data_IF_544873572947
#
_entry.id   IF_544873572947
#
_cell.length_a   1.000
_cell.length_b   1.000
_cell.length_c   1.000
_cell.angle_alpha   90.00
_cell.angle_beta   90.00
_cell.angle_gamma   90.00
#
_symmetry.space_group_name_H-M   'P 1'
#
loop_
_entity.id
_entity.type
_entity.pdbx_description
1 polymer ?
#
# COMPACT_ATOMS: atom_id res chain seq x y z
N UNK A 1 6.16 -2.15 -8.40
CA UNK A 1 6.00 -1.13 -9.57
C UNK A 1 7.50 -1.17 -10.44
N UNK A 2 8.75 -0.99 -9.30
CA UNK A 2 9.91 -1.44 -9.87
C UNK A 2 9.98 -1.58 -11.55
N UNK A 3 9.51 -2.84 -11.76
CA UNK A 3 9.27 -3.49 -12.96
C UNK A 3 8.36 -2.39 -14.17
N UNK A 4 7.73 -1.64 -13.40
CA UNK A 4 6.79 -1.17 -14.70
C UNK A 4 7.68 0.19 -15.32
N UNK A 5 8.21 0.56 -13.66
CA UNK A 5 9.64 1.73 -14.72
C UNK A 5 10.65 0.95 -15.29
N UNK A 6 11.36 -0.15 -15.26
CA UNK A 6 12.21 -1.10 -16.38
C UNK A 6 11.49 -1.24 -17.42
N UNK A 7 9.93 -1.25 -17.92
CA UNK A 7 9.05 -1.47 -19.33
C UNK A 7 9.03 -0.23 -19.52
N UNK A 8 8.45 0.51 -19.00
CA UNK A 8 8.86 1.90 -19.41
C UNK A 8 10.09 2.78 -20.21
N UNK A 9 10.84 2.38 -19.84
CA UNK A 9 12.30 2.60 -20.47
C UNK A 9 12.66 1.47 -21.11
N UNK A 10 11.81 0.55 -21.31
CA UNK A 10 12.41 -0.30 -22.64
C UNK A 10 11.42 0.42 -23.57
N UNK A 11 10.10 0.50 -23.63
CA UNK A 11 8.98 1.44 -24.29
C UNK A 11 9.52 2.56 -25.02
N UNK A 12 10.52 3.49 -24.57
CA UNK A 12 11.17 4.58 -24.34
C UNK A 12 12.31 4.27 -25.66
N UNK A 13 12.20 2.92 -26.29
CA UNK A 13 13.38 2.86 -27.31
C UNK A 13 14.64 2.67 -26.86
N UNK A 14 15.69 2.31 -25.78
CA UNK A 14 16.18 2.21 -25.06
C UNK A 14 17.01 0.87 -25.46
N UNK A 15 18.22 0.36 -26.18
CA UNK A 15 18.73 -0.74 -26.77
C UNK A 15 19.71 -1.00 -26.05
N UNK A 16 20.00 0.16 -24.59
CA UNK A 16 21.38 -0.05 -23.76
C UNK A 16 21.03 -1.55 -22.64
N UNK A 17 19.64 -2.42 -23.11
CA UNK A 17 19.43 -3.35 -21.64
C UNK A 17 19.54 -5.12 -22.63
N UNK A 18 20.42 -5.65 -21.92
CA UNK A 18 20.40 -6.83 -22.69
C UNK A 18 19.43 -7.86 -22.10
N UNK A 19 19.24 -7.84 -21.01
CA UNK A 19 18.26 -8.87 -20.19
C UNK A 19 17.56 -7.77 -18.94
N UNK A 20 16.49 -8.01 -19.29
CA UNK A 20 15.46 -7.40 -18.15
C UNK A 20 14.43 -8.94 -17.37
N UNK A 21 14.82 -8.83 -16.19
CA UNK A 21 13.42 -9.21 -15.22
C UNK A 21 12.77 -8.37 -14.62
N UNK A 22 11.47 -9.13 -14.21
CA UNK A 22 10.42 -8.17 -13.52
C UNK A 22 10.38 -9.09 -12.31
N UNK A 23 10.10 -8.65 -11.39
CA UNK A 23 9.36 -9.75 -10.23
C UNK A 23 8.09 -9.03 -9.81
N UNK A 24 7.11 -9.71 -9.36
CA UNK A 24 5.59 -9.30 -8.83
C UNK A 24 5.32 -8.04 -9.67
N UNK A 25 5.44 -7.01 -10.97
CA UNK A 25 5.29 -6.54 -11.06
C UNK A 25 4.02 -6.58 -12.00
N UNK A 26 2.66 -5.55 -11.89
CA UNK A 26 1.82 -5.89 -12.09
C UNK A 26 1.54 -5.16 -13.77
N UNK A 27 1.99 -6.23 -14.51
CA UNK A 27 1.65 -5.46 -16.21
C UNK A 27 0.55 -5.76 -16.77
N UNK A 28 -0.97 -5.62 -16.31
CA UNK A 28 -1.76 -5.63 -16.23
C UNK A 28 -2.86 -4.55 -15.56
N UNK A 29 -1.95 -4.37 -14.09
CA UNK A 29 -2.32 -3.32 -12.76
C UNK A 29 -2.78 -4.48 -12.12
N UNK A 30 -3.80 -3.48 -10.99
CA UNK A 30 -3.90 -4.27 -9.98
C UNK A 30 -4.94 -3.72 -9.37
N UNK A 31 -6.30 -4.42 -8.82
CA UNK A 31 -7.31 -3.99 -8.30
C UNK A 31 -6.99 -3.14 -6.70
N UNK A 32 -5.94 -3.62 -6.27
CA UNK A 32 -5.14 -2.59 -4.73
C UNK A 32 -5.17 -1.60 -5.12
N UNK A 33 -5.06 -0.99 -6.43
CA UNK A 33 -5.12 0.71 -7.04
C UNK A 33 -6.80 1.70 -6.87
N UNK A 34 -7.97 0.84 -6.87
CA UNK A 34 -8.93 1.35 -6.95
C UNK A 34 -9.13 2.02 -6.02
N UNK A 35 -9.35 1.94 -4.18
CA UNK A 35 -9.87 2.06 -3.56
C UNK A 35 -8.82 3.16 -3.35
N UNK A 36 -7.40 3.25 -3.77
CA UNK A 36 -6.41 4.79 -3.71
C UNK A 36 -7.19 5.49 -4.48
N UNK A 37 -7.26 5.29 -5.73
CA UNK A 37 -7.73 6.10 -6.96
C UNK A 37 -8.82 6.57 -6.74
N UNK A 38 -10.24 5.86 -6.28
CA UNK A 38 -11.34 6.26 -5.94
C UNK A 38 -12.16 6.53 -4.83
N UNK A 39 -11.17 6.45 -3.49
CA UNK A 39 -11.73 6.18 -2.62
C UNK A 39 -10.73 7.19 -1.60
N UNK A 40 -9.64 7.59 -1.74
CA UNK A 40 -8.83 7.77 -0.78
C UNK A 40 -7.88 7.05 0.38
N UNK A 41 -8.38 5.40 -0.16
CA UNK A 41 -8.20 4.46 0.63
C UNK A 41 -7.29 3.74 0.20
N UNK A 42 -6.06 3.23 1.35
CA UNK A 42 -5.03 2.32 1.36
C UNK A 42 -5.52 0.92 1.38
N UNK A 43 -5.38 0.12 0.73
CA UNK A 43 -5.97 -1.36 1.20
C UNK A 43 -4.79 -2.16 0.71
N UNK A 44 -3.69 -2.15 1.94
CA UNK A 44 -2.42 -3.09 2.49
C UNK A 44 -2.81 -3.55 3.54
N UNK A 45 -2.16 -4.94 3.39
CA UNK A 45 -1.98 -6.10 4.70
C UNK A 45 -0.97 -5.97 5.79
N UNK A 46 -0.06 -4.78 5.15
CA UNK A 46 1.18 -4.27 5.79
C UNK A 46 0.98 -2.90 7.03
N UNK A 47 1.05 -3.40 8.12
CA UNK A 47 0.69 -2.50 8.53
C UNK A 47 1.59 -0.81 8.29
N UNK A 48 2.74 -1.48 8.62
CA UNK A 48 3.82 -0.18 8.22
C UNK A 48 3.77 0.61 6.70
N UNK A 49 3.38 0.58 5.83
CA UNK A 49 2.46 0.44 4.78
C UNK A 49 1.22 1.30 4.92
N UNK A 50 0.41 1.06 5.53
CA UNK A 50 -1.02 2.08 5.98
C UNK A 50 -0.48 2.63 6.61
N UNK A 51 -0.09 2.86 7.36
CA UNK A 51 0.60 3.99 8.76
C UNK A 51 1.65 5.23 8.02
N UNK A 52 2.28 4.88 6.87
CA UNK A 52 2.89 5.98 6.12
C UNK A 52 2.41 6.15 5.41
N UNK A 53 1.62 5.45 4.19
CA UNK A 53 0.71 5.99 3.27
C UNK A 53 -0.75 7.13 3.82
N UNK A 54 -1.03 6.68 5.06
CA UNK A 54 -1.88 7.35 5.57
C UNK A 54 -1.07 9.04 6.51
N UNK A 55 -0.34 8.68 7.12
CA UNK A 55 0.92 10.05 7.80
C UNK A 55 1.34 10.85 6.02
N UNK A 56 1.48 10.38 5.04
CA UNK A 56 1.67 11.31 3.99
C UNK A 56 0.31 11.92 3.51
N UNK A 57 -0.47 11.26 3.04
CA UNK A 57 -2.39 11.52 2.83
C UNK A 57 -2.51 12.99 3.90
N UNK A 58 -2.64 12.79 5.14
CA UNK A 58 -2.53 13.41 6.37
C UNK A 58 -1.78 15.50 6.22
N UNK A 59 -0.79 14.47 5.99
CA UNK A 59 0.35 15.86 5.95
C UNK A 59 0.32 16.58 4.94
N UNK A 60 -0.13 15.71 3.58
CA UNK A 60 0.15 16.63 2.26
C UNK A 60 -1.41 17.03 1.69
N UNK A 61 -2.51 16.85 2.48
CA UNK A 61 -3.74 17.09 2.17
C UNK A 61 -4.53 18.00 2.97
N UNK A 62 -3.56 18.49 3.68
CA UNK A 62 -4.29 19.70 4.07
C UNK A 62 -5.21 20.64 3.86
N UNK A 63 -4.86 20.95 2.37
CA UNK A 63 -5.36 21.82 1.02
C UNK A 63 -6.41 21.03 0.25
N UNK A 64 -6.79 19.96 0.64
CA UNK A 64 -7.54 19.34 -0.32
C UNK A 64 -9.28 18.75 0.32
N UNK A 65 -10.04 18.99 -0.21
CA UNK A 65 -11.57 18.24 -0.13
C UNK A 65 -11.45 17.18 0.69
N UNK A 66 -10.58 15.94 0.24
CA UNK A 66 -10.72 14.75 0.46
C UNK A 66 -9.37 13.61 0.25
N UNK A 67 -8.92 13.04 0.89
CA UNK A 67 -8.09 12.11 1.02
C UNK A 67 -8.19 11.28 -0.53
N UNK A 68 -9.09 11.72 -1.57
CA UNK A 68 -8.97 10.83 -2.72
C UNK A 68 -8.08 11.84 -3.69
N UNK A 69 -8.47 13.32 -3.85
CA UNK A 69 -8.22 14.18 -4.02
C UNK A 69 -6.50 14.68 -3.74
N UNK A 70 -6.03 14.28 -2.24
CA UNK A 70 -4.80 14.16 -2.07
C UNK A 70 -4.33 12.94 -2.96
N UNK A 71 -4.31 12.25 -2.69
CA UNK A 71 -3.77 10.49 -3.20
C UNK A 71 -3.53 10.71 -4.88
N UNK A 72 -4.61 11.34 -5.57
CA UNK A 72 -4.33 11.68 -6.89
C UNK A 72 -3.55 12.56 -6.69
N UNK A 73 -3.27 14.15 -6.40
CA UNK A 73 -2.13 14.84 -6.48
C UNK A 73 -0.40 14.20 -6.26
N UNK A 74 -0.62 13.59 -4.88
CA UNK A 74 1.20 13.05 -4.55
C UNK A 74 1.41 11.93 -5.11
N UNK A 75 0.36 10.95 -5.39
CA UNK A 75 0.66 9.80 -5.71
C UNK A 75 -0.27 9.65 -7.21
N UNK A 76 0.33 9.93 -8.66
CA UNK A 76 -0.46 9.67 -9.50
C UNK A 76 -0.26 8.26 -9.96
N UNK A 77 0.69 8.19 -9.93
CA UNK A 77 1.31 6.77 -10.27
C UNK A 77 -0.33 5.32 -9.86
N UNK A 78 -1.29 5.62 -8.79
CA UNK A 78 -2.31 4.76 -8.23
C UNK A 78 -3.45 4.44 -9.67
N UNK A 79 -3.23 5.90 -10.91
CA UNK A 79 -4.21 5.87 -11.72
C UNK A 79 -2.92 4.49 -12.91
N UNK A 80 -2.17 4.49 -13.04
CA UNK A 80 -1.26 3.81 -14.06
C UNK A 80 -0.67 2.47 -13.35
N UNK A 81 -1.48 2.11 -12.21
CA UNK A 81 -1.64 0.73 -11.74
C UNK A 81 -3.22 0.05 -11.45
N UNK A 82 -4.10 1.03 -12.03
CA UNK A 82 -5.19 0.42 -12.27
C UNK A 82 -5.40 -0.98 -13.36
N UNK A 83 -6.20 -1.63 -12.87
CA UNK A 83 -6.46 -2.90 -14.02
C UNK A 83 -7.02 -2.24 -15.62
N UNK A 84 -6.13 -2.96 -16.71
CA UNK A 84 -6.65 -2.40 -17.86
C UNK A 84 -7.63 -3.64 -18.00
N UNK A 85 -8.37 -4.83 -17.43
CA UNK A 85 -9.26 -5.93 -17.54
C UNK A 85 -10.36 -5.47 -16.64
N UNK A 86 -11.24 -6.62 -16.65
CA UNK A 86 -12.66 -6.22 -15.73
C UNK A 86 -12.38 -6.83 -14.09
N UNK A 87 -12.64 -5.73 -13.29
CA UNK A 87 -12.72 -6.17 -11.62
C UNK A 87 -13.50 -6.09 -11.12
N UNK A 88 -14.73 -4.85 -11.48
CA UNK A 88 -15.88 -4.68 -10.97
C UNK A 88 -16.75 -5.51 -10.94
N UNK A 89 -17.64 -6.07 -9.82
CA UNK A 89 -19.00 -6.75 -10.16
C UNK A 89 -19.88 -5.77 -9.95
N UNK A 90 -20.79 -5.58 -10.12
CA UNK A 90 -21.88 -4.78 -9.87
C UNK A 90 -22.82 -5.50 -8.92
N UNK A 91 -23.23 -4.99 -7.69
CA UNK A 91 -23.84 -6.15 -6.61
C UNK A 91 -25.13 -6.52 -6.75
N UNK A 92 -25.76 -5.34 -7.98
CA UNK A 92 -26.68 -5.70 -8.22
C UNK A 92 -27.37 -6.61 -9.67
N UNK A 93 -26.95 -6.19 -10.49
CA UNK A 93 -26.96 -6.93 -12.01
C UNK A 93 -26.18 -8.40 -11.95
N UNK A 94 -24.76 -8.05 -11.15
CA UNK A 94 -23.68 -9.37 -10.79
C UNK A 94 -22.70 -9.20 -12.30
N UNK A 95 -23.08 -8.15 -12.90
CA UNK A 95 -21.93 -7.63 -14.41
C UNK A 95 -20.52 -7.13 -14.07
N UNK A 96 -19.56 -8.17 -14.51
CA UNK A 96 -18.32 -7.64 -14.42
C UNK A 96 -18.06 -6.61 -15.42
N UNK A 97 -17.30 -5.70 -14.89
CA UNK A 97 -16.89 -4.54 -15.52
C UNK A 97 -15.63 -4.33 -14.98
N UNK A 98 -14.87 -3.45 -16.88
CA UNK A 98 -13.45 -2.70 -16.86
C UNK A 98 -13.63 -1.05 -16.37
N UNK A 99 -12.96 -0.58 -16.49
CA UNK A 99 -12.69 0.78 -16.15
C UNK A 99 -11.53 1.25 -17.36
N UNK A 100 -11.66 2.16 -17.95
CA UNK A 100 -11.01 3.12 -19.00
C UNK A 100 -9.60 3.84 -18.49
N UNK A 101 -9.54 4.01 -17.40
CA UNK A 101 -8.56 5.15 -16.50
C UNK A 101 -6.90 5.32 -16.86
N UNK A 102 -6.73 3.99 -16.74
CA UNK A 102 -5.37 3.70 -17.11
C UNK A 102 -4.78 3.72 -18.47
N UNK A 103 -4.61 4.77 -18.82
CA UNK A 103 -4.08 5.44 -20.33
C UNK A 103 -2.76 4.79 -21.04
N UNK A 104 -1.74 4.60 -19.79
CA UNK A 104 -0.61 4.14 -20.14
C UNK A 104 -0.29 2.67 -20.19
N UNK A 105 -0.87 1.93 -19.12
CA UNK A 105 -0.71 -0.23 -19.42
C UNK A 105 -1.62 0.26 -20.61
N UNK A 106 -2.77 1.00 -20.76
CA UNK A 106 -4.04 0.17 -22.09
C UNK A 106 -3.49 0.12 -23.31
N UNK A 107 -2.60 1.39 -23.51
CA UNK A 107 -1.91 1.65 -24.70
C UNK A 107 -0.49 1.21 -25.09
N UNK A 108 0.14 0.67 -23.71
CA UNK A 108 1.42 0.14 -24.19
C UNK A 108 1.67 -1.44 -24.78
N UNK A 109 2.56 -1.02 -25.67
CA UNK A 109 3.21 -1.96 -26.19
C UNK A 109 4.27 -2.58 -25.47
N UNK A 110 4.00 -4.13 -24.56
CA UNK A 110 5.56 -4.69 -24.29
C UNK A 110 5.31 -6.25 -24.65
N UNK A 111 6.52 -6.82 -24.89
CA UNK A 111 7.58 -6.12 -25.24
C UNK A 111 7.14 -4.84 -26.41
N UNK A 112 8.72 -4.02 -26.85
CA UNK A 112 8.75 -2.79 -27.43
C UNK A 112 8.98 -3.96 -28.83
N UNK A 113 8.49 -3.56 -30.44
CA UNK A 113 8.96 -4.28 -31.42
C UNK A 113 10.20 -3.43 -31.83
N UNK A 114 11.19 -5.24 -32.17
CA UNK A 114 12.69 -4.85 -32.33
C UNK A 114 13.40 -4.76 -31.40
N UNK A 115 12.97 -4.73 -30.18
CA UNK A 115 14.08 -5.07 -29.17
C UNK A 115 14.73 -6.26 -29.19
N UNK A 116 15.82 -6.23 -29.49
CA UNK A 116 17.19 -7.78 -28.81
C UNK A 116 17.21 -7.71 -27.45
N UNK A 117 16.47 -6.68 -26.65
CA UNK A 117 16.55 -7.21 -24.80
C UNK A 117 16.02 -8.28 -24.83
N UNK A 118 16.81 -9.94 -23.56
CA UNK A 118 15.95 -10.58 -23.46
C UNK A 118 14.73 -10.35 -22.06
N UNK A 119 13.98 -10.51 -22.27
CA UNK A 119 12.92 -9.76 -21.42
C UNK A 119 11.90 -11.60 -20.44
N UNK A 120 12.00 -11.27 -19.12
CA UNK A 120 11.53 -12.49 -18.41
C UNK A 120 10.54 -11.50 -17.66
N UNK A 121 9.73 -12.29 -16.57
CA UNK A 121 8.85 -12.10 -15.78
C UNK A 121 9.06 -13.30 -14.49
N UNK A 122 8.94 -12.89 -12.91
CA UNK A 122 9.04 -13.62 -12.11
C UNK A 122 7.54 -13.05 -11.54
N UNK A 123 6.16 -14.86 -11.62
CA UNK A 123 5.25 -13.90 -10.79
C UNK A 123 4.88 -14.97 -9.49
N UNK A 124 4.51 -14.50 -8.43
CA UNK A 124 4.08 -15.43 -7.40
C UNK A 124 2.63 -16.20 -7.71
N UNK A 125 2.44 -17.05 -6.63
CA UNK A 125 1.07 -17.63 -6.96
C UNK A 125 1.23 -18.65 -5.18
N UNK A 126 -0.49 -18.98 -5.38
CA UNK A 126 -0.61 -19.75 -4.41
C UNK A 126 -1.40 -19.23 -2.44
N UNK A 127 -1.21 -17.24 -3.30
CA UNK A 127 -1.67 -16.79 -1.65
C UNK A 127 -2.88 -15.63 -2.10
N UNK A 128 -3.93 -15.89 -1.50
CA UNK A 128 -4.97 -14.91 -1.41
C UNK A 128 -5.04 -13.24 -2.01
N UNK A 129 -4.96 -13.50 -3.05
CA UNK A 129 -4.89 -11.90 -3.83
C UNK A 129 -6.18 -11.67 -4.42
N UNK A 130 -6.46 -10.21 -4.52
CA UNK A 130 -7.78 -9.69 -4.54
C UNK A 130 -7.57 -9.32 -6.09
N UNK A 131 -8.65 -10.35 -6.62
CA UNK A 131 -9.23 -10.45 -7.60
C UNK A 131 -10.36 -9.65 -8.09
N UNK A 132 -11.13 -9.46 -7.87
CA UNK A 132 -12.76 -8.77 -8.17
C UNK A 132 -13.17 -7.65 -6.72
N UNK A 133 -13.30 -6.79 -7.28
CA UNK A 133 -13.92 -5.89 -5.88
C UNK A 133 -15.63 -5.66 -6.37
N UNK A 134 -16.35 -6.19 -5.24
CA UNK A 134 -18.27 -5.81 -5.59
C UNK A 134 -18.60 -4.71 -4.96
N UNK A 135 -19.02 -4.05 -6.12
CA UNK A 135 -19.64 -2.16 -5.88
C UNK A 135 -20.63 -2.35 -5.86
N UNK A 136 -21.02 -1.43 -5.09
CA UNK A 136 -22.87 -0.84 -5.28
C UNK A 136 -22.35 0.85 -5.53
N UNK A 137 -23.57 1.57 -5.64
CA UNK A 137 -24.28 3.13 -5.82
C UNK A 137 -23.40 4.17 -4.68
N UNK A 138 -22.98 4.50 -4.58
CA UNK A 138 -22.36 5.67 -3.90
C UNK A 138 -23.35 6.39 -3.45
N UNK A 139 -22.95 6.55 -2.40
CA UNK A 139 -24.24 8.15 -1.29
C UNK A 139 -24.06 9.50 -2.04
N UNK A 140 -25.16 9.79 -1.75
CA UNK A 140 -24.94 11.54 -2.59
C UNK A 140 -23.76 12.29 -2.09
N UNK A 141 -23.79 12.05 -0.69
CA UNK A 141 -22.76 12.64 -0.10
C UNK A 141 -21.67 12.28 -0.75
N UNK A 142 -20.91 11.24 -1.05
CA UNK A 142 -20.00 10.66 -1.85
C UNK A 142 -20.14 11.21 -3.33
N UNK A 143 -20.92 10.95 -4.06
CA UNK A 143 -21.32 11.48 -5.24
C UNK A 143 -20.98 13.17 -5.66
N UNK A 144 -21.36 13.67 -4.87
CA UNK A 144 -21.01 15.29 -4.11
C UNK A 144 -19.55 15.16 -4.12
N UNK A 145 -18.97 14.59 -3.45
CA UNK A 145 -17.22 14.49 -3.23
C UNK A 145 -16.67 13.52 -4.11
N UNK A 146 -17.19 13.14 -5.54
CA UNK A 146 -16.56 12.58 -6.30
C UNK A 146 -15.68 11.67 -6.25
N UNK A 147 -16.21 10.74 -5.17
CA UNK A 147 -15.74 9.86 -4.73
C UNK A 147 -16.21 8.55 -5.48
N UNK A 148 -15.90 7.22 -5.60
CA UNK A 148 -16.58 6.07 -6.58
C UNK A 148 -17.24 6.15 -7.63
N UNK A 149 -16.59 7.37 -8.08
CA UNK A 149 -17.31 7.38 -9.44
C UNK A 149 -17.67 6.07 -10.58
N UNK A 150 -16.49 4.73 -10.32
CA UNK A 150 -16.98 3.64 -10.59
C UNK A 150 -17.68 2.93 -9.85
N UNK A 151 -18.23 3.14 -9.17
CA UNK A 151 -18.61 2.33 -8.07
C UNK A 151 -18.22 2.45 -6.86
N UNK A 152 -18.78 2.58 -5.56
CA UNK A 152 -18.47 1.92 -4.17
C UNK A 152 -17.99 0.79 -3.85
N UNK A 153 -16.77 -0.25 -3.15
CA UNK A 153 -16.51 -0.61 -2.49
C UNK A 153 -17.73 -1.57 -1.72
N UNK A 154 -18.56 -2.69 -1.51
CA UNK A 154 -19.58 -3.90 -0.92
C UNK A 154 -18.80 -5.31 -0.37
N UNK A 155 -17.88 -5.63 -0.64
CA UNK A 155 -17.04 -6.72 -0.67
C UNK A 155 -15.67 -6.83 -1.54
N UNK A 156 -14.86 -8.23 -1.40
CA UNK A 156 -14.00 -8.37 -2.06
C UNK A 156 -14.34 -9.89 -2.33
N UNK A 157 -13.58 -10.44 -3.36
CA UNK A 157 -12.90 -11.47 -4.22
C UNK A 157 -11.72 -11.53 -4.31
N UNK A 158 -11.13 -12.91 -3.88
CA UNK A 158 -10.09 -13.19 -3.87
C UNK A 158 -9.74 -14.50 -4.36
N UNK A 159 -8.47 -15.05 -4.81
CA UNK A 159 -8.40 -16.06 -5.76
C UNK A 159 -6.19 -16.45 -5.10
N UNK A 160 -6.18 -17.72 -4.96
CA UNK A 160 -4.67 -18.21 -4.78
C UNK A 160 -3.64 -18.07 -5.72
N UNK A 161 -4.32 -17.81 -7.06
CA UNK A 161 -3.95 -17.42 -8.46
C UNK A 161 -3.10 -16.15 -8.27
N UNK A 162 -2.15 -15.50 -7.26
CA UNK A 162 -1.11 -14.59 -7.18
C UNK A 162 -0.50 -14.44 -6.17
N UNK A 163 0.25 -13.43 -5.53
CA UNK A 163 1.15 -12.92 -4.87
C UNK A 163 0.94 -12.43 -3.24
N UNK A 164 -0.36 -12.25 -3.37
CA UNK A 164 -1.12 -11.44 -2.05
C UNK A 164 -1.22 -10.17 -2.51
N UNK A 165 -0.76 -9.43 -3.84
CA UNK A 165 -0.32 -8.48 -4.23
C UNK A 165 -0.98 -8.01 -5.82
N UNK A 166 -0.63 -9.10 -6.28
CA UNK A 166 -0.39 -8.81 -7.58
C UNK A 166 -1.05 -10.56 -8.28
N UNK A 167 -2.10 -10.21 -9.09
CA UNK A 167 -2.34 -11.92 -9.85
C UNK A 167 -1.46 -12.32 -10.16
N UNK A 168 -1.36 -13.33 -11.16
CA UNK A 168 0.00 -13.87 -11.48
C UNK A 168 -0.69 -13.77 -13.20
N UNK A 169 -1.51 -13.92 -13.31
CA UNK A 169 -2.10 -12.73 -15.07
C UNK A 169 -1.87 -11.26 -15.10
N UNK A 170 -1.37 -10.93 -14.08
CA UNK A 170 -1.71 -9.29 -14.23
C UNK A 170 0.46 -9.00 -14.20
N UNK A 171 0.91 -10.12 -13.03
CA UNK A 171 1.84 -10.37 -13.19
C UNK A 171 3.53 -10.97 -14.46
N UNK A 172 2.48 -11.54 -15.40
CA UNK A 172 2.89 -12.29 -16.73
C UNK A 172 2.45 -11.68 -17.73
N UNK A 173 3.06 -11.61 -18.68
CA UNK A 173 3.13 -10.86 -20.06
C UNK A 173 2.79 -11.86 -21.33
N UNK A 174 1.63 -12.14 -21.96
CA UNK A 174 1.02 -12.88 -23.15
C UNK A 174 2.49 -12.83 -24.65
N UNK A 175 3.56 -12.66 -24.42
CA UNK A 175 3.87 -12.90 -25.39
C UNK A 175 5.01 -13.75 -25.70
N UNK A 176 5.05 -14.54 -26.83
CA UNK A 176 5.98 -15.84 -27.04
C UNK A 176 7.48 -15.45 -26.94
N UNK A 177 7.87 -14.29 -27.05
CA UNK A 177 9.24 -13.26 -26.54
C UNK A 177 9.49 -13.53 -25.64
N UNK A 178 8.50 -13.53 -24.21
CA UNK A 178 8.87 -13.68 -22.80
C UNK A 178 8.71 -14.72 -22.21
N UNK A 179 10.04 -14.83 -21.43
CA UNK A 179 9.89 -15.82 -20.19
C UNK A 179 9.20 -15.75 -19.27
N UNK A 180 8.00 -16.15 -18.99
CA UNK A 180 7.47 -16.54 -17.70
C UNK A 180 7.36 -17.30 -16.56
N UNK A 181 8.15 -16.87 -15.75
CA UNK A 181 8.25 -18.09 -14.41
C UNK A 181 7.39 -17.70 -13.36
N UNK A 182 7.09 -18.88 -12.75
CA UNK A 182 6.20 -18.89 -11.58
C UNK A 182 6.74 -19.48 -10.56
N UNK A 183 6.53 -18.97 -9.27
CA UNK A 183 7.02 -19.90 -7.95
C UNK A 183 5.97 -19.45 -7.05
N UNK A 184 6.04 -20.41 -5.40
CA UNK A 184 5.02 -20.63 -4.83
C UNK A 184 5.63 -19.94 -3.50
N UNK A 185 5.87 -18.25 -3.71
CA UNK A 185 5.66 -17.42 -3.13
C UNK A 185 5.11 -15.87 -3.45
N UNK A 186 4.91 -15.37 -1.55
CA UNK A 186 3.88 -14.22 -1.77
C UNK A 186 4.94 -13.12 -2.19
N UNK A 187 4.44 -11.89 -2.24
CA UNK A 187 4.90 -10.96 -2.75
C UNK A 187 6.50 -10.30 -3.01
N UNK A 188 6.57 -10.34 -1.42
CA UNK A 188 8.06 -10.20 -0.77
C UNK A 188 8.99 -11.19 -1.14
N UNK A 189 8.34 -12.57 -1.04
CA UNK A 189 9.38 -13.76 -1.45
C UNK A 189 9.96 -13.76 -2.55
N UNK A 190 9.42 -13.32 -3.15
CA UNK A 190 9.66 -13.53 -4.76
C UNK A 190 11.11 -12.48 -4.86
N UNK A 191 11.76 -11.73 -4.06
CA UNK A 191 12.93 -11.54 -4.23
C UNK A 191 13.97 -11.55 -2.92
N UNK A 192 13.52 -11.89 -2.27
CA UNK A 192 13.81 -12.41 -0.53
C UNK A 192 13.77 -13.88 -0.17
N UNK A 193 13.22 -14.58 -0.56
CA UNK A 193 13.29 -16.03 -0.60
C UNK A 193 14.09 -16.57 -1.63
N UNK A 194 14.94 -17.83 -1.54
CA UNK A 194 16.34 -18.61 -1.91
C UNK A 194 15.71 -18.80 -3.69
N UNK A 195 14.56 -18.83 -3.81
CA UNK A 195 13.82 -20.06 -5.03
C UNK A 195 13.58 -18.64 -5.84
N UNK A 196 13.40 -17.19 -4.99
CA UNK A 196 13.48 -16.15 -6.36
C UNK A 196 14.72 -15.92 -6.87
N UNK A 197 15.36 -15.46 -5.93
CA UNK A 197 16.90 -14.95 -5.98
C UNK A 197 17.33 -15.85 -6.81
N UNK A 198 17.37 -17.05 -6.69
CA UNK A 198 18.23 -18.22 -8.12
C UNK A 198 17.20 -17.71 -9.47
N UNK A 199 15.74 -17.95 -8.87
CA UNK A 199 15.45 -17.51 -10.47
C UNK A 199 16.02 -16.58 -11.19
N UNK A 200 15.93 -15.43 -10.27
CA UNK A 200 16.36 -14.14 -10.95
C UNK A 200 17.94 -14.50 -11.66
N UNK A 201 18.85 -14.71 -10.67
CA UNK A 201 19.91 -14.79 -11.20
C UNK A 201 20.18 -15.49 -12.24
N UNK A 202 20.00 -17.14 -12.07
CA UNK A 202 19.78 -17.72 -13.18
C UNK A 202 19.12 -17.11 -14.25
N UNK A 203 18.25 -16.72 -14.68
CA UNK A 203 18.18 -15.88 -15.94
C UNK A 203 19.23 -15.04 -16.01
N UNK A 204 19.58 -14.05 -14.96
CA UNK A 204 20.44 -13.10 -15.51
C UNK A 204 22.07 -13.38 -16.38
N UNK A 205 22.63 -14.50 -15.21
CA UNK A 205 23.69 -15.46 -15.99
C UNK A 205 23.44 -16.52 -17.01
N UNK A 206 22.31 -16.70 -17.39
CA UNK A 206 21.95 -17.84 -18.34
C UNK A 206 22.20 -19.29 -17.92
N UNK A 207 22.72 -19.20 -16.57
CA UNK A 207 23.32 -20.63 -16.29
C UNK A 207 22.40 -21.08 -15.17
N UNK A 208 22.08 -22.08 -14.74
CA UNK A 208 21.77 -22.85 -13.55
C UNK A 208 22.83 -22.65 -12.70
N UNK A 209 22.88 -21.85 -11.34
CA UNK A 209 23.98 -21.37 -10.39
C UNK A 209 22.81 -22.03 -9.35
N UNK A 210 23.15 -23.27 -8.48
CA UNK A 210 22.64 -23.27 -6.74
C UNK A 210 23.74 -22.20 -6.03
N UNK A 211 22.53 -21.15 -5.71
CA UNK A 211 23.71 -20.10 -4.94
C UNK A 211 22.86 -20.83 -3.41
N UNK A 212 23.76 -20.76 -2.87
CA UNK A 212 23.30 -20.73 -1.06
C UNK A 212 23.16 -19.73 -0.95
N UNK A 213 21.76 -18.70 -1.22
CA UNK A 213 21.56 -17.86 -0.61
C UNK A 213 21.23 -17.84 0.86
N UNK A 214 21.60 -17.53 1.69
CA UNK A 214 20.97 -16.82 3.26
C UNK A 214 19.54 -16.55 3.06
N UNK A 215 18.35 -16.93 2.63
CA UNK A 215 17.10 -16.25 2.90
C UNK A 215 17.47 -15.66 4.53
N UNK A 216 16.71 -14.16 3.48
CA UNK A 216 16.65 -12.80 4.57
C UNK A 216 15.62 -12.94 5.64
N UNK A 217 16.00 -13.13 6.44
CA UNK A 217 14.77 -13.54 7.27
C UNK A 217 13.98 -11.95 7.75
N UNK A 218 13.09 -11.76 7.25
CA UNK A 218 11.92 -11.00 7.38
C UNK A 218 11.41 -10.65 8.79
N UNK A 219 12.05 -10.00 9.50
CA UNK A 219 11.09 -10.13 10.82
C UNK A 219 9.42 -10.31 11.29
N UNK A 220 8.69 -11.30 11.65
CA UNK A 220 7.54 -10.94 12.09
C UNK A 220 6.88 -9.66 11.70
N UNK A 221 5.93 -9.50 10.76
CA UNK A 221 5.07 -8.04 10.63
C UNK A 221 4.01 -7.64 11.61
N UNK A 222 4.51 -6.30 12.16
CA UNK A 222 3.32 -5.97 13.33
C UNK A 222 1.97 -6.03 12.80
N UNK A 223 1.38 -6.50 13.94
CA UNK A 223 -0.08 -6.47 14.08
C UNK A 223 -0.75 -5.27 14.04
N UNK A 224 0.20 -4.60 15.53
CA UNK A 224 -1.07 -3.83 15.47
C UNK A 224 0.28 -1.91 16.13
N UNK A 225 -0.18 -1.13 15.83
CA UNK A 225 0.35 0.12 16.38
C UNK A 225 -0.56 1.84 16.95
N UNK A 226 0.13 1.99 18.12
CA UNK A 226 -0.37 3.55 17.93
C UNK A 226 0.50 4.21 17.47
N UNK A 227 0.43 5.19 16.74
CA UNK A 227 1.32 6.31 16.34
C UNK A 227 0.54 7.73 17.15
N UNK A 228 1.35 8.42 17.68
CA UNK A 228 1.41 9.89 18.22
C UNK A 228 2.24 10.59 17.21
N UNK A 229 1.47 11.95 16.85
CA UNK A 229 2.30 12.99 15.78
C UNK A 229 2.01 14.18 16.96
N UNK A 230 2.76 14.99 16.70
CA UNK A 230 2.55 16.52 17.24
C UNK A 230 3.15 17.68 17.00
N UNK A 231 2.42 18.66 15.80
CA UNK A 231 3.58 19.67 15.56
C UNK A 231 2.66 21.18 15.85
N UNK A 232 3.35 22.28 16.23
CA UNK A 232 5.05 22.29 16.09
C UNK A 232 4.86 21.69 17.65
N UNK A 233 5.29 20.77 18.35
CA UNK A 233 5.35 20.80 19.92
C UNK A 233 6.43 19.47 19.89
N UNK A 234 7.12 19.06 20.88
CA UNK A 234 8.10 18.18 21.64
C UNK A 234 7.09 17.50 22.58
N UNK A 235 7.17 15.62 22.64
CA UNK A 235 6.38 15.23 23.24
C UNK A 235 6.74 13.99 24.03
N UNK A 236 6.52 12.76 24.99
CA UNK A 236 7.09 11.87 25.52
C UNK A 236 5.88 11.26 26.09
N UNK A 237 5.76 10.20 25.62
CA UNK A 237 4.72 9.05 26.05
C UNK A 237 5.57 7.94 27.14
N UNK A 238 4.43 7.29 27.77
CA UNK A 238 4.70 6.78 28.87
C UNK A 238 3.56 5.27 28.57
N UNK A 239 4.04 4.24 28.49
CA UNK A 239 3.58 2.68 27.86
C UNK A 239 2.61 2.41 29.52
N UNK A 240 1.60 1.40 29.33
CA UNK A 240 1.07 1.24 30.79
C UNK A 240 1.80 0.34 31.86
N UNK A 241 2.88 -0.30 31.13
CA UNK A 241 4.45 -0.40 32.03
C UNK A 241 5.43 0.61 32.23
N UNK A 242 5.05 2.16 31.91
CA UNK A 242 6.04 2.54 32.75
C UNK A 242 7.18 4.03 31.84
N UNK A 243 7.28 2.41 30.82
CA UNK A 243 8.53 2.58 29.66
C UNK A 243 8.15 3.95 28.93
N UNK A 244 9.44 5.04 28.91
CA UNK A 244 9.30 6.66 28.46
C UNK A 244 9.78 5.66 27.47
N UNK A 245 8.78 6.64 26.03
CA UNK A 245 9.79 6.63 24.71
C UNK A 245 9.37 8.70 24.69
N UNK A 246 10.60 9.35 24.19
CA UNK A 246 10.81 10.79 23.67
C UNK A 246 10.65 10.32 22.00
N UNK A 247 9.56 11.80 21.84
CA UNK A 247 9.35 11.69 20.53
C UNK A 247 10.50 11.80 19.79
N UNK A 248 10.96 11.35 18.74
CA UNK A 248 11.72 11.50 17.22
C UNK A 248 11.74 12.55 16.10
N UNK A 249 12.05 13.42 15.53
CA UNK A 249 11.22 14.25 14.72
C UNK A 249 9.52 13.97 14.66
N UNK A 250 8.64 14.55 15.77
CA UNK A 250 7.56 15.02 16.49
C UNK A 250 6.54 13.76 16.31
N UNK A 251 7.41 12.43 16.38
CA UNK A 251 6.56 11.05 16.38
C UNK A 251 7.01 10.26 16.98
N UNK A 252 6.01 9.40 17.82
CA UNK A 252 6.09 8.73 18.39
C UNK A 252 5.41 7.58 18.27
N UNK A 253 5.99 6.26 18.05
CA UNK A 253 5.47 5.21 17.41
C UNK A 253 5.59 3.74 19.15
N UNK A 254 4.52 3.00 18.90
CA UNK A 254 4.53 1.93 19.36
C UNK A 254 3.83 1.07 18.61
N UNK A 255 4.98 -0.09 18.82
CA UNK A 255 4.39 -1.23 17.69
C UNK A 255 4.17 -2.58 18.48
N UNK A 256 2.91 -3.29 18.01
CA UNK A 256 2.24 -4.33 19.52
C UNK A 256 1.79 -3.59 20.35
N UNK A 257 1.61 -2.68 20.16
CA UNK A 257 1.63 -2.07 22.04
C UNK A 257 0.29 -2.87 22.46
N UNK A 258 0.41 -2.92 23.98
CA UNK A 258 -0.48 -3.72 24.59
C UNK A 258 -1.72 -3.10 24.78
N UNK A 259 -2.90 -3.29 25.39
CA UNK A 259 -4.33 -2.33 25.26
C UNK A 259 -4.03 -1.80 26.82
N UNK A 260 -4.24 -1.02 26.79
CA UNK A 260 -4.37 0.23 28.41
C UNK A 260 -4.20 1.90 28.01
N UNK A 261 -4.00 2.07 29.16
CA UNK A 261 -3.45 3.59 29.14
C UNK A 261 -1.86 4.66 28.98
N UNK A 262 -1.93 5.09 27.63
CA UNK A 262 -0.46 5.71 27.90
C UNK A 262 -0.94 7.24 28.00
N UNK A 263 0.33 7.63 29.32
CA UNK A 263 0.27 9.04 29.52
C UNK A 263 1.17 9.65 28.30
N UNK A 264 0.47 10.62 27.78
CA UNK A 264 1.75 11.22 27.22
C UNK A 264 1.72 13.23 27.80
N UNK A 265 3.11 13.67 27.93
CA UNK A 265 3.42 14.79 28.21
C UNK A 265 3.75 15.70 27.21
N UNK A 266 3.11 16.45 26.62
CA UNK A 266 3.36 17.68 25.13
C UNK A 266 3.62 18.71 26.28
N UNK A 267 4.49 19.05 25.29
CA UNK A 267 5.29 20.98 25.20
C UNK A 267 4.61 21.76 24.24
N UNK A 268 3.92 22.02 23.66
CA UNK A 268 3.52 23.00 22.83
C UNK A 268 4.60 24.26 22.64
N UNK A 269 4.94 24.22 21.57
CA UNK A 269 6.04 25.42 20.95
C UNK A 269 5.15 26.72 19.91
N UNK A 270 4.27 26.46 19.97
CA UNK A 270 3.59 27.43 19.47
C UNK A 270 2.12 27.67 19.97
N UNK A 271 1.51 28.61 19.59
CA UNK A 271 0.25 29.21 20.41
C UNK A 271 -1.13 28.07 19.84
N UNK A 272 -0.70 27.74 18.38
CA UNK A 272 -1.61 26.31 17.88
C UNK A 272 -0.63 25.62 18.22
N UNK A 273 -1.06 23.95 18.62
CA UNK A 273 -0.26 23.26 18.34
C UNK A 273 -1.43 21.49 18.07
N UNK A 274 -0.73 21.06 16.76
CA UNK A 274 -2.18 19.38 16.72
C UNK A 274 -1.50 18.63 17.25
N UNK A 275 -2.21 17.78 17.81
CA UNK A 275 -1.92 15.95 18.09
C UNK A 275 -2.81 15.43 17.53
N UNK A 276 -1.95 14.57 16.54
CA UNK A 276 -2.40 13.68 15.42
C UNK A 276 -2.53 11.78 16.37
N UNK A 277 -3.14 11.20 16.68
CA UNK A 277 -3.27 10.19 17.65
C UNK A 277 -3.55 8.92 16.00
N UNK A 278 -3.25 7.97 15.69
CA UNK A 278 -3.25 6.59 14.99
C UNK A 278 -3.50 5.77 15.54
N UNK A 279 -4.68 4.84 15.26
CA UNK A 279 -4.77 3.44 16.47
C UNK A 279 -4.82 2.42 14.67
N UNK A 280 -4.13 1.88 14.79
CA UNK A 280 -4.27 0.67 14.37
C UNK A 280 -4.34 -1.11 14.82
N UNK A 281 -5.13 -1.64 14.57
CA UNK A 281 -5.51 -3.00 15.36
C UNK A 281 -5.20 -4.01 14.52
N UNK A 282 -5.05 -5.34 15.80
CA UNK A 282 -4.62 -6.71 14.79
C UNK A 282 -5.96 -7.15 13.69
N UNK A 283 -7.14 -6.73 14.06
CA UNK A 283 -8.05 -7.40 12.87
C UNK A 283 -7.89 -6.43 11.96
N UNK A 284 -7.07 -5.52 11.98
CA UNK A 284 -7.14 -4.65 10.04
C UNK A 284 -7.26 -3.37 10.51
N UNK A 285 -8.50 -2.81 11.12
CA UNK A 285 -9.58 -1.63 11.68
C UNK A 285 -8.35 -0.35 12.08
N UNK A 286 -8.44 0.56 11.99
CA UNK A 286 -7.91 1.67 12.42
C UNK A 286 -8.63 3.49 11.94
N UNK A 287 -7.92 4.17 12.98
CA UNK A 287 -8.58 5.04 13.26
C UNK A 287 -7.91 6.25 13.35
N UNK A 288 -7.99 7.20 12.96
CA UNK A 288 -7.11 8.93 13.28
C UNK A 288 -7.71 9.81 13.85
N UNK A 289 -7.32 10.44 14.63
CA UNK A 289 -8.29 11.35 15.10
C UNK A 289 -6.83 12.67 15.55
N UNK A 290 -7.73 14.18 14.89
CA UNK A 290 -6.46 15.17 15.04
C UNK A 290 -7.87 15.94 16.60
N UNK A 291 -6.54 16.21 17.06
CA UNK A 291 -6.54 17.45 18.52
C UNK A 291 -6.23 19.07 18.64
N UNK A 292 -6.84 19.90 18.09
CA UNK A 292 -5.87 21.24 17.88
C UNK A 292 -5.84 21.62 19.88
N UNK A 293 -4.84 21.94 19.92
CA UNK A 293 -4.23 22.18 21.47
C UNK A 293 -4.16 23.86 21.28
N UNK A 294 -4.67 24.46 22.05
CA UNK A 294 -4.28 25.81 22.66
C UNK A 294 -3.34 26.50 23.93
N UNK A 295 -2.39 27.25 23.05
CA UNK A 295 -1.43 27.59 23.98
C UNK A 295 0.00 27.05 24.06
N UNK A 296 0.78 27.82 24.86
CA UNK A 296 1.86 27.30 25.06
C UNK A 296 2.33 26.27 26.33
N UNK A 297 1.25 26.44 27.23
CA UNK A 297 1.34 25.46 28.52
C UNK A 297 1.83 23.89 28.23
N UNK A 298 2.65 23.82 29.25
CA UNK A 298 2.79 21.92 29.21
C UNK A 298 1.62 21.43 30.05
N UNK A 299 1.20 20.14 29.85
CA UNK A 299 0.38 19.42 29.79
C UNK A 299 0.38 17.71 29.85
N UNK A 300 -0.13 17.15 30.38
CA UNK A 300 -0.25 15.37 30.50
C UNK A 300 -1.87 15.65 30.06
N UNK A 301 -1.99 14.01 29.02
CA UNK A 301 -3.57 13.35 28.98
C UNK A 301 -2.81 12.19 28.90
N UNK A 302 -4.11 11.36 28.63
CA UNK A 302 -4.05 9.78 28.57
C UNK A 302 -4.54 9.72 27.57
N UNK A 303 -3.71 8.80 26.07
CA UNK A 303 -4.73 7.69 25.29
C UNK A 303 -4.78 6.48 25.72
N UNK A 304 -6.34 6.22 25.64
CA UNK A 304 -6.41 5.05 25.69
C UNK A 304 -6.36 4.05 23.99
N UNK A 305 -6.32 3.35 24.57
CA UNK A 305 -5.70 2.18 23.53
C UNK A 305 -6.14 0.78 23.26
N UNK A 306 -6.83 -0.10 22.81
CA UNK A 306 -7.39 -1.51 22.93
C UNK A 306 -7.10 -2.26 21.31
N UNK A 307 -6.16 -3.12 21.45
CA UNK A 307 -5.81 -3.66 20.28
C UNK A 307 -6.75 -4.31 19.16
N UNK A 308 -8.12 -4.46 20.00
CA UNK A 308 -8.75 -4.97 19.05
C UNK A 308 -10.47 -4.22 18.77
N UNK A 309 -10.85 -3.35 19.72
CA UNK A 309 -11.69 -2.17 19.42
C UNK A 309 -11.12 -0.81 19.33
N UNK A 310 -11.73 -0.09 18.42
CA UNK A 310 -11.30 1.34 18.12
C UNK A 310 -12.11 1.99 19.31
N UNK A 311 -11.21 3.02 19.43
CA UNK A 311 -11.34 4.11 20.54
C UNK A 311 -12.33 5.65 19.53
N UNK A 312 -13.24 5.74 19.80
CA UNK A 312 -13.38 6.97 18.81
C UNK A 312 -12.90 8.34 19.24
N UNK A 313 -12.70 8.45 20.49
CA UNK A 313 -11.83 9.98 21.26
C UNK A 313 -10.86 9.00 22.08
N UNK A 314 -9.69 8.81 21.78
CA UNK A 314 -8.80 8.16 22.40
C UNK A 314 -8.14 8.89 23.53
N UNK A 315 -7.98 10.35 23.33
CA UNK A 315 -7.29 11.46 24.19
C UNK A 315 -8.15 11.60 25.42
N UNK A 316 -8.05 11.52 26.45
CA UNK A 316 -9.11 12.13 27.61
C UNK A 316 -7.67 12.89 28.61
#
# INVERSE_FOLDING_TARGET
MGGLVGRAYLESGSDKIYKYISAGSPHQGTALAYPAWYGGEIWNNSLVTKIAATLLIKRCGINHKNDMETLREIAPSFRDLLPIYPFLIDKKTGILKGIDTNQWLGKSVFPPTGTATIIATLSGNGFDTLENIITKEPSKKEKKLGLWEEGKPAGKETTTKGDGTVLSKSAKIENKKVTNFEINQNHGGLVTSQEGINTIINFLKGEKSALSATSLITGEEPKSALVMIAYPSTFVSIDPQGKIKRDKHNVVTQINPKSGKYKVGFLPLADESTLLIGQFLKNGDYSWKEYKIKGRLPFAKTIKFDENTLTENPLQ
#
